data_IF_582417733777
#
_entry.id   IF_582417733777
#
_cell.length_a   1.000
_cell.length_b   1.000
_cell.length_c   1.000
_cell.angle_alpha   90.00
_cell.angle_beta   90.00
_cell.angle_gamma   90.00
#
_symmetry.space_group_name_H-M   'P 1'
#
loop_
_entity.id
_entity.type
_entity.pdbx_description
1 polymer ?
#
# COMPACT_ATOMS: atom_id res chain seq x y z
N UNK A 1 -6.19 -18.18 1.72
CA UNK A 1 -7.65 -17.72 2.10
C UNK A 1 -8.09 -17.91 1.09
N UNK A 2 -9.54 -18.02 0.60
CA UNK A 2 -10.50 -18.07 -0.33
C UNK A 2 -10.25 -17.35 -1.36
N UNK A 3 -9.87 -17.30 -2.18
CA UNK A 3 -9.93 -16.44 -4.04
C UNK A 3 -11.15 -15.39 -3.85
N UNK A 4 -11.16 -14.37 -3.95
CA UNK A 4 -12.09 -13.03 -3.97
C UNK A 4 -12.36 -12.60 -2.65
N UNK A 5 -12.14 -13.28 -1.24
CA UNK A 5 -12.15 -12.67 0.19
C UNK A 5 -11.39 -11.50 0.47
N UNK A 6 -11.94 -10.74 1.39
CA UNK A 6 -11.06 -9.74 1.82
C UNK A 6 -9.61 -10.36 2.06
N UNK A 7 -9.64 -11.45 3.52
CA UNK A 7 -8.55 -12.00 3.84
C UNK A 7 -7.51 -11.99 2.71
N UNK A 8 -7.81 -12.58 1.48
CA UNK A 8 -7.44 -12.88 0.50
C UNK A 8 -6.58 -11.93 -0.26
N UNK A 9 -7.44 -10.51 -0.80
CA UNK A 9 -6.71 -9.63 -0.91
C UNK A 9 -6.04 -8.54 0.03
N UNK A 10 -5.96 -8.54 1.46
CA UNK A 10 -5.08 -8.31 2.29
C UNK A 10 -3.56 -8.86 2.38
N UNK A 11 -3.84 -10.44 2.65
CA UNK A 11 -2.74 -11.22 2.25
C UNK A 11 -1.76 -10.52 0.26
N UNK A 12 -2.74 -10.66 -0.47
CA UNK A 12 -1.97 -10.52 -1.71
C UNK A 12 -1.54 -9.07 -1.43
N UNK A 13 -1.87 -7.87 -0.91
CA UNK A 13 -1.51 -6.96 -0.56
C UNK A 13 0.00 -6.97 -0.04
N UNK A 14 0.05 -7.37 0.94
CA UNK A 14 1.20 -7.22 1.84
C UNK A 14 1.90 -7.81 1.08
N UNK A 15 1.95 -9.19 0.48
CA UNK A 15 2.70 -10.30 -0.68
C UNK A 15 3.53 -8.90 -1.74
N UNK A 16 2.44 -8.29 -2.51
CA UNK A 16 2.87 -7.34 -3.37
C UNK A 16 4.08 -6.49 -2.72
N UNK A 17 3.61 -5.59 -2.04
CA UNK A 17 4.72 -4.57 -1.42
C UNK A 17 6.02 -5.76 -0.73
N UNK A 18 5.92 -6.29 -0.46
CA UNK A 18 7.18 -7.47 0.25
C UNK A 18 8.31 -7.43 -1.06
N UNK A 19 7.70 -7.64 -2.07
CA UNK A 19 7.94 -8.27 -3.50
C UNK A 19 8.85 -7.19 -4.52
N UNK A 20 7.66 -6.02 -4.11
CA UNK A 20 8.09 -4.72 -4.32
C UNK A 20 9.12 -3.86 -3.67
N UNK A 21 9.31 -4.11 -2.12
CA UNK A 21 10.74 -3.85 -1.33
C UNK A 21 11.60 -4.16 -2.06
N UNK A 22 11.85 -5.56 -2.27
CA UNK A 22 13.04 -6.47 -2.42
C UNK A 22 13.45 -6.36 -3.88
N UNK A 23 12.80 -5.75 -4.85
CA UNK A 23 13.06 -5.52 -5.97
C UNK A 23 13.73 -4.37 -5.83
N UNK A 24 13.31 -3.15 -5.36
CA UNK A 24 13.57 -1.58 -5.12
C UNK A 24 15.11 -1.86 -3.88
N UNK A 25 14.96 -3.12 -3.31
CA UNK A 25 16.25 -2.94 -3.36
C UNK A 25 17.74 -3.51 -4.11
N UNK A 26 17.09 -4.76 -4.92
CA UNK A 26 18.05 -5.42 -6.22
C UNK A 26 18.29 -3.85 -6.77
N UNK A 27 17.38 -3.08 -7.48
CA UNK A 27 17.43 -2.11 -8.72
C UNK A 27 18.48 -1.00 -7.79
N UNK A 28 18.39 -0.97 -6.43
CA UNK A 28 19.51 -0.21 -6.15
C UNK A 28 21.15 -0.52 -5.79
N UNK A 29 21.23 -1.61 -6.50
CA UNK A 29 22.36 -2.14 -6.31
C UNK A 29 23.29 -1.26 -8.15
N UNK A 30 24.51 -0.28 -7.10
CA UNK A 30 24.97 0.43 -8.72
C UNK A 30 26.49 -0.56 -9.43
N UNK A 31 26.09 -1.67 -8.75
CA UNK A 31 27.27 -2.59 -10.20
C UNK A 31 26.04 -3.82 -10.73
N UNK A 32 24.92 -3.05 -10.67
CA UNK A 32 23.48 -3.91 -11.26
C UNK A 32 23.74 -4.27 -12.80
N UNK A 33 23.89 -5.48 -13.77
CA UNK A 33 24.04 -5.33 -15.42
C UNK A 33 22.67 -4.50 -15.77
N UNK A 34 22.80 -3.34 -16.55
CA UNK A 34 22.30 -2.77 -17.45
C UNK A 34 20.82 -3.89 -18.00
N UNK A 35 21.30 -4.71 -18.34
CA UNK A 35 19.74 -5.16 -19.29
C UNK A 35 19.48 -5.84 -18.62
N UNK A 36 19.91 -6.67 -17.34
CA UNK A 36 19.06 -7.21 -15.91
C UNK A 36 18.28 -5.72 -15.25
N UNK A 37 18.80 -4.90 -14.58
CA UNK A 37 17.99 -3.76 -14.76
C UNK A 37 17.02 -3.27 -15.11
N UNK A 38 16.80 -3.14 -16.40
CA UNK A 38 15.61 -3.22 -17.44
C UNK A 38 14.46 -4.28 -17.53
N UNK A 39 15.10 -5.38 -17.00
CA UNK A 39 14.31 -7.14 -16.94
C UNK A 39 13.67 -6.47 -15.71
N UNK A 40 14.66 -5.96 -14.32
CA UNK A 40 13.50 -5.78 -13.39
C UNK A 40 13.20 -4.30 -13.47
N UNK A 41 13.48 -3.57 -13.68
CA UNK A 41 12.52 -2.33 -13.89
C UNK A 41 11.04 -2.22 -14.50
N UNK A 42 11.47 -2.89 -15.70
CA UNK A 42 9.58 -3.97 -16.13
C UNK A 42 8.96 -4.58 -15.24
N UNK A 43 9.33 -5.31 -14.16
CA UNK A 43 9.06 -5.96 -13.35
C UNK A 43 8.32 -5.00 -12.21
N UNK A 44 9.05 -4.51 -11.79
CA UNK A 44 9.00 -3.30 -10.70
C UNK A 44 7.73 -2.35 -11.29
N UNK A 45 7.69 -1.84 -12.61
CA UNK A 45 6.68 -1.26 -13.08
C UNK A 45 5.26 -2.08 -13.51
N UNK A 46 4.96 -3.33 -13.64
CA UNK A 46 4.37 -4.25 -13.23
C UNK A 46 3.88 -4.41 -11.98
N UNK A 47 4.48 -4.87 -10.91
CA UNK A 47 4.02 -4.98 -9.85
C UNK A 47 3.57 -3.54 -9.30
N UNK A 48 3.98 -2.38 -9.31
CA UNK A 48 3.63 -1.24 -8.92
C UNK A 48 1.61 -0.83 -9.14
N UNK A 49 1.86 -2.08 -10.73
CA UNK A 49 0.30 -1.65 -11.52
C UNK A 49 -0.24 -2.28 -10.45
N UNK A 50 -0.09 -3.89 -10.53
CA UNK A 50 -0.75 -4.81 -10.10
C UNK A 50 -0.86 -4.43 -8.35
N UNK A 51 -0.08 -3.76 -7.34
CA UNK A 51 -0.65 -2.92 -6.41
C UNK A 51 -1.57 -2.32 -6.49
N UNK A 52 -1.78 -1.20 -6.83
CA UNK A 52 -2.74 -0.32 -7.46
C UNK A 52 -3.67 -0.88 -8.14
N UNK A 53 -3.97 -1.91 -8.63
CA UNK A 53 -5.26 -2.59 -9.01
C UNK A 53 -5.95 -3.40 -7.70
N UNK A 54 -5.05 -3.91 -6.96
CA UNK A 54 -5.21 -4.42 -5.50
C UNK A 54 -6.02 -3.79 -4.90
N UNK A 55 -5.48 -2.67 -4.58
CA UNK A 55 -5.88 -1.91 -3.51
C UNK A 55 -7.44 -1.36 -4.51
N UNK A 56 -7.48 -0.67 -5.86
CA UNK A 56 -9.18 -0.97 -5.83
C UNK A 56 -9.65 -1.84 -6.04
N UNK A 57 -9.58 -2.71 -5.67
CA UNK A 57 -10.40 -4.14 -5.68
C UNK A 57 -10.87 -4.19 -4.28
N UNK A 58 -9.97 -4.13 -3.17
CA UNK A 58 -10.14 -3.59 -1.98
C UNK A 58 -11.17 -2.63 -1.78
N UNK A 59 -11.13 -1.76 -2.31
CA UNK A 59 -12.09 0.04 -1.99
C UNK A 59 -13.56 -0.78 -2.84
N UNK A 60 -13.39 -1.71 -3.84
CA UNK A 60 -14.60 -2.16 -4.62
C UNK A 60 -15.07 -3.04 -2.88
N UNK A 61 -14.25 -4.16 -3.27
CA UNK A 61 -15.08 -4.89 -1.62
C UNK A 61 -15.75 -4.52 -0.64
N UNK A 62 -15.02 -3.05 -0.31
CA UNK A 62 -15.79 -1.98 0.75
C UNK A 62 -16.64 -1.71 0.47
N UNK A 63 -17.47 -1.09 -1.39
CA UNK A 63 -17.86 -0.34 -1.38
C UNK A 63 -19.44 -1.20 -1.43
N UNK A 64 -19.11 -2.15 -1.78
CA UNK A 64 -20.46 -3.34 -2.23
C UNK A 64 -21.07 -3.74 -0.43
N UNK A 65 -19.85 -3.92 0.45
CA UNK A 65 -20.22 -4.09 1.60
C UNK A 65 -21.21 -3.16 2.46
N UNK A 66 -20.48 -1.45 2.08
CA UNK A 66 -21.55 -0.28 2.58
C UNK A 66 -22.30 0.00 1.88
N UNK A 67 -22.83 -0.78 0.57
CA UNK A 67 -23.55 0.08 -0.28
C UNK A 67 -25.39 0.34 -0.26
N UNK A 68 -25.48 -0.66 0.77
CA UNK A 68 -27.09 -0.65 1.49
C UNK A 68 -27.05 0.67 2.90
N UNK A 69 -26.25 1.05 2.77
CA UNK A 69 -26.12 1.87 4.35
C UNK A 69 -26.85 3.18 3.81
N UNK A 70 -27.40 3.41 4.71
CA UNK A 70 -28.09 4.96 4.45
C UNK A 70 -27.42 6.03 5.03
N UNK A 71 -26.50 7.05 4.62
CA UNK A 71 -26.38 7.65 4.40
C UNK A 71 -27.05 8.91 4.86
N UNK A 72 -26.58 10.02 6.21
CA UNK A 72 -27.34 10.71 6.64
C UNK A 72 -26.90 11.88 5.87
N UNK A 73 -27.40 12.86 6.24
CA UNK A 73 -27.61 14.06 5.96
C UNK A 73 -27.12 15.26 5.88
N UNK A 74 -26.10 15.19 6.82
CA UNK A 74 -24.92 16.11 6.77
C UNK A 74 -23.51 15.11 7.06
N UNK A 75 -23.28 13.91 5.96
CA UNK A 75 -22.29 12.84 5.98
C UNK A 75 -21.40 13.34 5.48
N UNK A 76 -20.37 13.01 5.58
CA UNK A 76 -18.79 14.14 5.18
C UNK A 76 -18.23 12.99 4.40
N UNK A 77 -17.05 13.55 3.51
CA UNK A 77 -16.11 12.60 3.02
C UNK A 77 -15.02 12.27 3.42
N UNK A 78 -13.97 11.49 3.66
CA UNK A 78 -12.36 11.75 3.84
C UNK A 78 -12.16 11.63 3.09
N UNK A 79 -10.65 12.37 3.50
CA UNK A 79 -9.46 12.73 2.44
C UNK A 79 -8.92 11.40 1.45
N UNK A 80 -9.32 10.31 2.34
CA UNK A 80 -9.15 9.14 1.45
C UNK A 80 -9.93 7.41 1.85
N UNK A 81 -9.93 6.77 0.90
CA UNK A 81 -10.89 5.73 0.82
C UNK A 81 -10.05 4.65 2.14
N UNK A 82 -11.10 4.04 2.50
CA UNK A 82 -10.41 2.84 3.50
C UNK A 82 -9.15 1.52 3.08
N UNK A 83 -9.27 1.33 1.49
CA UNK A 83 -8.25 0.53 0.74
C UNK A 83 -6.53 1.64 0.73
N UNK A 84 -7.05 2.52 0.49
CA UNK A 84 -5.71 3.67 0.79
C UNK A 84 -5.12 3.62 1.77
N UNK A 85 -5.92 3.28 2.93
CA UNK A 85 -5.27 3.59 4.38
C UNK A 85 -4.98 2.34 5.22
N UNK A 86 -5.02 1.11 4.39
CA UNK A 86 -4.76 -0.32 4.08
C UNK A 86 -3.58 -0.17 3.24
N UNK A 87 -3.44 0.61 2.28
CA UNK A 87 -2.13 0.38 1.81
C UNK A 87 -1.09 1.07 2.47
N UNK A 88 -1.54 2.22 3.31
CA UNK A 88 -0.25 2.80 3.68
C UNK A 88 0.67 1.84 4.95
N UNK A 89 -0.69 1.26 5.87
CA UNK A 89 -0.53 0.21 6.90
C UNK A 89 0.32 -1.06 6.38
N UNK A 90 0.16 -1.30 5.22
CA UNK A 90 0.62 -2.61 4.49
C UNK A 90 2.51 -2.17 4.70
N UNK A 91 2.05 -0.92 4.01
CA UNK A 91 3.73 -0.61 3.87
C UNK A 91 4.04 -0.20 5.13
N UNK A 92 3.92 0.24 5.92
CA UNK A 92 4.37 0.31 7.14
C UNK A 92 4.72 -0.67 8.34
N UNK A 93 3.92 -1.63 8.12
CA UNK A 93 4.36 -3.01 8.72
C UNK A 93 5.63 -3.36 8.05
N UNK A 94 5.47 -3.51 6.27
CA UNK A 94 7.11 -3.76 6.16
C UNK A 94 8.53 -2.96 6.86
N UNK A 95 8.10 -1.34 7.00
CA UNK A 95 9.03 -0.58 7.49
C UNK A 95 9.57 -1.14 8.72
N UNK A 96 8.26 -1.75 9.88
CA UNK A 96 8.23 -2.17 10.98
C UNK A 96 8.82 -3.80 11.17
N UNK A 97 8.75 -4.13 10.26
CA UNK A 97 9.86 -5.44 10.37
C UNK A 97 11.22 -5.08 9.74
N UNK A 98 11.59 -4.59 8.36
CA UNK A 98 13.07 -4.17 8.40
C UNK A 98 13.98 -3.26 9.41
N UNK A 99 12.90 -2.65 10.31
CA UNK A 99 13.93 -1.90 11.32
C UNK A 99 13.67 -2.13 12.59
N UNK A 100 13.06 -3.74 12.85
CA UNK A 100 13.39 -4.32 13.97
C UNK A 100 14.65 -5.44 13.31
N UNK A 101 14.97 -5.19 12.31
CA UNK A 101 16.25 -6.54 11.97
C UNK A 101 17.41 -5.22 11.85
N UNK A 102 17.23 -4.12 11.46
CA UNK A 102 18.40 -2.96 12.16
C UNK A 102 18.52 -3.08 13.56
N UNK A 103 17.75 -3.18 14.37
CA UNK A 103 17.73 -3.52 16.01
C UNK A 103 18.37 -4.46 16.50
N UNK A 104 17.90 -5.29 16.00
CA UNK A 104 18.63 -6.76 16.10
C UNK A 104 19.44 -7.34 15.61
N UNK A 105 19.81 -6.87 14.67
CA UNK A 105 21.72 -7.14 14.13
C UNK A 105 22.64 -7.15 15.19
N UNK A 106 23.50 -8.16 15.35
CA UNK A 106 24.13 -8.60 16.29
C UNK A 106 25.10 -7.49 15.66
N UNK A 107 26.01 -7.52 14.84
CA UNK A 107 27.45 -6.58 14.59
C UNK A 107 26.92 -5.24 14.56
N UNK A 108 25.73 -4.80 14.73
CA UNK A 108 25.89 -3.26 14.39
C UNK A 108 26.40 -2.61 16.31
N UNK A 109 26.95 -1.31 16.04
CA UNK A 109 27.42 -0.38 17.08
C UNK A 109 25.97 -0.07 17.92
N UNK A 110 26.29 -0.21 19.60
CA UNK A 110 24.92 0.34 20.18
C UNK A 110 24.28 1.56 19.68
N UNK A 111 25.34 2.83 19.10
CA UNK A 111 24.19 3.84 18.89
C UNK A 111 23.94 3.78 17.49
N UNK A 112 24.71 2.64 17.00
CA UNK A 112 23.20 2.43 15.45
C UNK A 112 22.02 1.60 16.15
N UNK A 113 21.91 0.98 16.80
CA UNK A 113 20.84 0.06 17.44
C UNK A 113 20.00 0.71 18.52
N UNK A 114 20.62 1.98 19.20
CA UNK A 114 19.88 3.19 19.89
C UNK A 114 18.92 4.18 18.88
N UNK A 115 19.55 4.39 17.68
CA UNK A 115 19.10 4.95 16.69
C UNK A 115 18.34 4.38 15.89
N UNK A 116 18.38 3.16 15.35
CA UNK A 116 17.20 2.78 14.96
C UNK A 116 15.73 2.18 15.63
N UNK A 117 15.84 2.26 17.57
CA UNK A 117 15.30 1.61 18.15
C UNK A 117 14.31 2.99 18.31
N UNK A 118 14.77 3.95 18.43
CA UNK A 118 14.46 5.55 18.86
C UNK A 118 13.19 5.51 17.23
N UNK A 119 13.61 5.11 16.21
CA UNK A 119 12.84 5.06 15.00
C UNK A 119 11.52 4.27 14.92
N UNK A 120 11.93 2.85 15.29
CA UNK A 120 10.93 1.78 15.22
C UNK A 120 9.74 2.29 16.34
N UNK A 121 9.86 2.52 17.72
CA UNK A 121 8.68 3.32 18.40
C UNK A 121 7.90 3.93 17.73
N UNK A 122 8.70 5.17 16.53
CA UNK A 122 7.80 5.98 15.89
C UNK A 122 7.14 5.16 14.72
N UNK A 123 7.28 3.75 14.41
CA UNK A 123 6.58 3.35 13.54
C UNK A 123 5.83 2.53 14.18
N UNK A 124 5.58 2.03 14.88
CA UNK A 124 4.46 1.04 16.17
C UNK A 124 3.61 1.95 16.45
N UNK A 125 4.26 3.69 17.01
CA UNK A 125 3.20 4.40 17.21
C UNK A 125 2.31 4.73 16.48
N UNK A 126 2.80 5.57 15.24
CA UNK A 126 1.95 5.05 13.71
C UNK A 126 1.14 4.16 13.46
N UNK A 127 1.75 2.62 13.63
CA UNK A 127 0.80 1.63 13.55
C UNK A 127 -0.63 1.51 14.16
N UNK A 128 -0.46 2.31 15.61
CA UNK A 128 -1.32 2.39 16.83
C UNK A 128 -2.53 3.59 15.74
N UNK A 129 -1.97 4.51 15.61
CA UNK A 129 -2.20 5.62 15.01
C UNK A 129 -3.57 5.41 14.01
N UNK A 130 -2.90 4.49 13.00
CA UNK A 130 -3.15 4.76 11.59
C UNK A 130 -4.75 3.19 11.62
N UNK A 131 -3.80 2.23 12.58
CA UNK A 131 -5.35 1.04 12.89
C UNK A 131 -6.54 1.72 12.87
N UNK A 132 -6.50 2.58 14.54
CA UNK A 132 -7.30 3.38 15.49
C UNK A 132 -8.20 4.23 14.24
N UNK A 133 -7.31 5.03 13.12
CA UNK A 133 -8.36 5.96 12.41
C UNK A 133 -8.72 4.99 11.05
N UNK A 134 -8.48 3.99 11.08
CA UNK A 134 -9.10 2.99 9.80
C UNK A 134 -10.25 2.00 10.48
N UNK A 135 -10.10 2.03 11.72
CA UNK A 135 -11.33 1.45 12.26
C UNK A 135 -12.64 2.05 12.49
N UNK A 136 -12.10 3.68 12.98
CA UNK A 136 -12.81 4.78 13.37
C UNK A 136 -13.68 5.24 12.01
N UNK A 137 -12.94 4.92 10.70
CA UNK A 137 -13.42 5.68 8.89
C UNK A 137 -14.39 4.35 9.06
N UNK A 138 -13.97 2.94 9.18
CA UNK A 138 -15.14 1.82 8.94
C UNK A 138 -16.45 2.22 9.46
N UNK A 139 -16.59 2.20 11.07
CA UNK A 139 -17.24 2.52 12.02
C UNK A 139 -18.61 3.51 11.30
N UNK A 140 -17.57 4.88 10.97
CA UNK A 140 -18.40 6.16 10.47
C UNK A 140 -18.94 5.86 9.22
N UNK A 141 -18.22 5.00 8.39
CA UNK A 141 -19.05 4.56 6.95
C UNK A 141 -20.06 3.68 7.62
N UNK A 142 -20.50 2.73 8.30
CA UNK A 142 -21.30 1.64 8.73
C UNK A 142 -22.26 2.75 9.54
N UNK A 143 -22.02 3.28 10.23
CA UNK A 143 -22.97 4.12 10.82
C UNK A 143 -23.91 5.50 9.81
N UNK A 144 -23.53 5.83 8.22
CA UNK A 144 -23.78 6.38 7.47
C UNK A 144 -23.22 8.02 7.97
N UNK A 145 -22.27 8.31 8.48
CA UNK A 145 -21.62 9.38 8.98
C UNK A 145 -20.58 9.79 8.25
N UNK A 146 -19.97 8.85 7.64
CA UNK A 146 -19.47 9.39 6.39
C UNK A 146 -20.04 8.52 5.17
N UNK A 147 -19.40 8.73 3.84
CA UNK A 147 -19.67 7.97 2.51
C UNK A 147 -18.57 7.83 1.94
N UNK A 148 -18.91 6.53 1.05
CA UNK A 148 -17.42 5.97 0.05
C UNK A 148 -17.36 6.59 -1.19
N UNK A 149 -16.45 7.13 -1.12
CA UNK A 149 -16.20 7.64 -2.79
C UNK A 149 -14.76 7.16 -3.51
N UNK A 150 -14.90 6.57 -4.18
CA UNK A 150 -13.46 6.21 -5.06
C UNK A 150 -13.29 6.83 -5.70
N UNK A 151 -11.80 6.58 -6.33
CA UNK A 151 -11.43 7.46 -7.71
C UNK A 151 -10.66 6.42 -7.85
N UNK A 152 -10.89 6.34 -9.65
CA UNK A 152 -9.74 4.97 -10.18
C UNK A 152 -8.85 5.64 -10.63
N UNK A 153 -7.47 4.95 -10.86
CA UNK A 153 -6.06 5.68 -11.40
C UNK A 153 -6.44 5.90 -12.43
N UNK A 154 -6.05 7.16 -13.13
CA UNK A 154 -6.20 7.72 -14.09
C UNK A 154 -4.58 7.76 -14.96
N UNK A 155 -3.89 6.66 -15.39
CA UNK A 155 -2.48 6.48 -15.50
C UNK A 155 -2.43 6.54 -17.44
N UNK A 156 -2.15 7.66 -18.18
CA UNK A 156 -2.38 7.78 -19.26
C UNK A 156 -1.06 7.33 -19.69
N UNK A 157 -0.14 6.73 -19.87
CA UNK A 157 0.99 6.31 -20.00
C UNK A 157 1.03 5.06 -20.11
N UNK A 158 0.10 3.79 -19.33
CA UNK A 158 -0.53 2.21 -19.32
C UNK A 158 -1.23 2.03 -20.82
N UNK A 159 -1.89 2.53 -21.02
CA UNK A 159 -3.20 2.72 -22.66
C UNK A 159 -2.50 3.32 -23.30
N UNK A 160 -1.98 2.20 -24.63
CA UNK A 160 -1.54 2.72 -26.03
C UNK A 160 -2.02 4.08 -26.38
N UNK A 161 -3.51 4.16 -26.32
CA UNK A 161 -3.92 5.04 -27.22
C UNK A 161 -3.74 6.59 -26.37
N UNK A 162 -3.49 6.24 -25.32
CA UNK A 162 -3.24 7.65 -24.94
C UNK A 162 -1.16 8.32 -24.44
N UNK A 163 -0.49 6.82 -24.38
CA UNK A 163 1.12 6.76 -24.47
C UNK A 163 1.80 7.38 -25.85
N UNK A 164 1.93 8.64 -26.35
CA UNK A 164 2.45 9.16 -27.01
C UNK A 164 3.59 8.63 -27.88
N UNK A 165 4.55 7.35 -26.83
CA UNK A 165 5.53 6.93 -27.90
C UNK A 165 5.01 5.59 -28.24
N UNK A 166 3.84 5.21 -28.15
CA UNK A 166 3.00 3.95 -28.52
C UNK A 166 2.42 4.30 -30.04
N UNK A 167 1.26 5.46 -29.63
CA UNK A 167 0.42 6.11 -31.30
C UNK A 167 1.47 7.44 -32.24
N UNK A 168 2.66 7.51 -31.33
CA UNK A 168 2.64 8.66 -32.68
C UNK A 168 3.97 7.57 -32.90
N UNK A 169 3.79 6.21 -33.50
CA UNK A 169 4.68 5.22 -34.08
C UNK A 169 4.32 5.46 -35.64
#
# INVERSE_FOLDING_TARGET
YQEGSIENYLYLKCWIDTVQWHFEDIIRDPQIDPAEALVLKRRIDKSNQDRTDLVEQIDTYFRETYKDVKVQDDARINTESPAWAVDRLSILALKIYHMKEQVERPEASAEHKAKCQAKLDVLLEQQVDLSTAIDQLLEDIEAGRKYMKVYRQMKMYNDPSTNPVLYKK
#
